data_IF_631720067116
#
_entry.id   IF_631720067116
#
_cell.length_a   1.000
_cell.length_b   1.000
_cell.length_c   1.000
_cell.angle_alpha   90.00
_cell.angle_beta   90.00
_cell.angle_gamma   90.00
#
_symmetry.space_group_name_H-M   'P 1'
#
loop_
_entity.id
_entity.type
_entity.pdbx_description
1 polymer ?
#
# COMPACT_ATOMS: atom_id res chain seq x y z
N UNK A 1 31.45 -52.55 28.80
CA UNK A 1 32.57 -52.14 27.68
C UNK A 1 30.90 -51.60 26.60
N UNK A 2 30.03 -51.35 26.44
CA UNK A 2 29.17 -50.77 25.69
C UNK A 2 28.72 -49.51 25.25
N UNK A 3 29.20 -48.55 24.70
CA UNK A 3 28.26 -47.82 24.02
C UNK A 3 26.98 -47.35 24.58
N UNK A 4 26.94 -45.85 24.65
CA UNK A 4 25.83 -45.04 24.56
C UNK A 4 25.13 -44.86 23.54
N UNK A 5 23.82 -44.92 23.56
CA UNK A 5 22.78 -44.30 22.20
C UNK A 5 22.37 -43.36 23.18
N UNK A 6 22.39 -42.08 22.74
CA UNK A 6 21.84 -41.32 23.36
C UNK A 6 20.78 -40.95 22.14
N UNK A 7 19.50 -40.77 22.13
CA UNK A 7 18.39 -41.09 21.63
C UNK A 7 17.90 -39.41 21.43
N UNK A 8 18.71 -38.36 20.64
CA UNK A 8 18.31 -37.00 20.38
C UNK A 8 16.25 -37.22 20.02
N UNK A 9 15.91 -37.01 20.81
CA UNK A 9 14.41 -36.73 20.28
C UNK A 9 14.24 -35.33 19.98
N UNK A 10 14.29 -35.46 18.60
CA UNK A 10 14.31 -33.94 17.55
C UNK A 10 12.78 -33.83 17.96
N UNK A 11 12.07 -32.71 18.69
CA UNK A 11 10.59 -32.35 18.44
C UNK A 11 10.56 -31.59 17.50
N UNK A 12 9.79 -32.23 16.47
CA UNK A 12 9.86 -31.28 15.26
C UNK A 12 8.56 -30.50 15.45
N UNK A 13 8.87 -29.04 16.29
CA UNK A 13 8.10 -28.08 16.24
C UNK A 13 7.60 -27.87 15.11
N UNK A 14 6.20 -27.91 15.15
CA UNK A 14 5.88 -27.30 13.41
C UNK A 14 5.86 -25.53 13.69
N UNK A 15 7.17 -25.50 12.90
CA UNK A 15 6.95 -23.81 12.42
C UNK A 15 5.61 -23.45 11.64
N UNK A 16 5.21 -22.74 12.57
CA UNK A 16 3.90 -21.71 12.20
C UNK A 16 4.29 -20.72 11.21
N UNK A 17 4.74 -21.03 10.19
CA UNK A 17 4.57 -20.45 9.13
C UNK A 17 3.64 -19.95 9.14
N UNK A 18 3.20 -18.48 9.33
CA UNK A 18 1.58 -17.60 8.79
C UNK A 18 2.73 -17.08 7.57
N UNK A 19 2.90 -17.56 6.76
CA UNK A 19 2.57 -17.15 5.34
C UNK A 19 1.83 -16.18 5.20
N UNK A 20 2.19 -14.45 5.38
CA UNK A 20 1.82 -13.56 4.57
C UNK A 20 1.89 -13.71 2.84
N UNK A 21 0.88 -14.79 2.32
CA UNK A 21 1.15 -14.69 0.89
C UNK A 21 1.06 -13.45 0.51
N UNK A 22 1.92 -12.50 0.29
CA UNK A 22 2.57 -11.68 -0.51
C UNK A 22 2.79 -11.64 -2.02
N UNK A 23 2.32 -11.13 -2.81
CA UNK A 23 2.31 -11.55 -4.49
C UNK A 23 2.71 -9.98 -4.44
N UNK A 24 3.97 -10.41 -5.55
CA UNK A 24 4.35 -8.59 -6.00
C UNK A 24 4.22 -8.90 -7.68
N UNK A 25 4.15 -7.48 -8.22
CA UNK A 25 3.75 -7.15 -9.47
C UNK A 25 4.57 -6.24 -9.46
N UNK A 26 5.98 -6.18 -10.26
CA UNK A 26 6.70 -4.97 -10.18
C UNK A 26 6.74 -4.18 -9.11
N UNK A 27 7.18 -3.60 -8.62
CA UNK A 27 6.42 -2.65 -7.17
C UNK A 27 5.32 -2.93 -6.72
N UNK A 28 4.53 -3.43 -7.01
CA UNK A 28 2.75 -3.65 -6.57
C UNK A 28 2.68 -4.69 -5.94
N UNK A 29 2.56 -4.84 -4.43
CA UNK A 29 2.22 -5.77 -3.54
C UNK A 29 1.05 -5.89 -3.28
N UNK A 30 0.59 -7.60 -3.65
CA UNK A 30 -1.04 -8.02 -3.39
C UNK A 30 -0.66 -8.44 -1.62
N UNK A 31 -1.34 -7.98 -0.82
CA UNK A 31 -1.35 -8.60 0.82
C UNK A 31 -2.82 -8.79 1.51
N UNK A 32 -2.71 -10.46 1.11
CA UNK A 32 -4.04 -11.08 1.71
C UNK A 32 -4.15 -10.72 3.26
N UNK A 33 -5.15 -10.81 4.02
CA UNK A 33 -5.32 -10.81 5.69
C UNK A 33 -6.84 -11.50 5.71
N UNK A 34 -7.08 -12.09 6.42
CA UNK A 34 -8.19 -13.00 6.78
C UNK A 34 -8.67 -11.92 8.33
N UNK A 35 -9.80 -11.43 8.04
CA UNK A 35 -10.70 -10.89 9.14
C UNK A 35 -10.76 -12.05 10.04
N UNK A 36 -9.89 -11.90 10.81
CA UNK A 36 -10.43 -12.94 12.07
C UNK A 36 -12.22 -13.08 12.90
N UNK A 37 -12.87 -11.96 12.63
CA UNK A 37 -14.43 -11.74 13.31
C UNK A 37 -15.24 -11.95 11.71
N UNK A 38 -14.78 -12.03 11.16
CA UNK A 38 -15.82 -12.37 9.79
C UNK A 38 -15.42 -13.53 9.20
N UNK A 39 -14.32 -13.95 9.26
CA UNK A 39 -13.88 -15.36 8.45
C UNK A 39 -13.48 -14.73 6.54
N UNK A 40 -13.38 -13.66 6.24
CA UNK A 40 -13.58 -13.27 5.09
C UNK A 40 -11.80 -12.84 4.66
N UNK A 41 -11.56 -12.98 3.43
CA UNK A 41 -10.17 -12.57 2.82
C UNK A 41 -10.31 -11.30 2.47
N UNK A 42 -9.30 -9.95 2.71
CA UNK A 42 -9.29 -9.24 2.65
C UNK A 42 -8.07 -9.04 1.76
N UNK A 43 -7.67 -8.47 0.66
CA UNK A 43 -6.82 -8.64 0.02
C UNK A 43 -6.78 -6.89 -0.54
N UNK A 44 -5.63 -6.44 -0.12
CA UNK A 44 -4.92 -5.20 -0.58
C UNK A 44 -3.69 -4.97 -1.17
N UNK A 45 -3.97 -4.19 -2.58
CA UNK A 45 -2.81 -3.39 -3.42
C UNK A 45 -2.44 -2.74 -3.06
N UNK A 46 -0.85 -2.64 -2.94
CA UNK A 46 0.16 -1.65 -2.12
C UNK A 46 1.56 -1.31 -2.86
N UNK A 47 1.64 -0.29 -3.48
CA UNK A 47 2.67 -0.01 -3.98
C UNK A 47 4.39 0.17 -3.10
N UNK A 48 4.76 -0.55 -3.19
CA UNK A 48 6.30 -0.74 -2.28
C UNK A 48 7.32 0.13 -2.76
N UNK A 49 7.71 1.42 -2.69
CA UNK A 49 8.88 2.33 -2.79
C UNK A 49 10.13 1.86 -1.89
N UNK A 50 11.16 1.71 -2.06
CA UNK A 50 12.44 1.40 -1.46
C UNK A 50 13.05 3.01 -1.38
N UNK A 51 12.48 4.25 -0.87
CA UNK A 51 12.78 5.65 -0.49
C UNK A 51 12.15 5.85 0.70
N UNK A 52 12.63 6.48 1.60
CA UNK A 52 12.32 6.97 3.31
C UNK A 52 11.08 7.29 3.05
N UNK A 53 9.88 7.86 2.33
CA UNK A 53 9.12 9.11 2.21
C UNK A 53 8.43 7.72 1.17
N UNK A 54 7.48 7.03 2.66
CA UNK A 54 6.34 5.90 2.09
C UNK A 54 5.25 6.57 1.63
N UNK A 55 5.19 6.95 -0.18
CA UNK A 55 3.63 6.99 -1.05
C UNK A 55 2.93 5.77 -1.07
N UNK A 56 1.96 5.45 -0.14
CA UNK A 56 1.15 4.15 -0.17
C UNK A 56 0.18 4.78 -1.45
N UNK A 57 -0.35 3.46 -1.46
CA UNK A 57 -1.49 3.71 -2.52
C UNK A 57 -2.25 2.09 -2.10
N UNK A 58 -3.53 2.21 -1.16
CA UNK A 58 -4.28 0.95 -1.20
C UNK A 58 -5.19 0.90 -1.50
N UNK A 59 -5.44 0.14 -2.52
CA UNK A 59 -6.87 -0.26 -3.21
C UNK A 59 -7.20 -1.89 -2.49
N UNK A 60 -8.37 -1.65 -1.80
CA UNK A 60 -9.39 -2.96 -1.19
C UNK A 60 -10.30 -3.00 -1.87
N UNK A 61 -10.23 -4.40 -2.83
CA UNK A 61 -11.43 -4.39 -4.11
C UNK A 61 -12.58 -4.80 -3.39
N UNK A 62 -13.13 -4.92 -2.19
CA UNK A 62 -14.38 -5.11 -2.05
C UNK A 62 -15.49 -4.50 -2.78
N UNK A 63 -16.25 -4.64 -2.80
CA UNK A 63 -17.64 -3.99 -3.82
C UNK A 63 -18.39 -2.75 -2.57
N UNK A 64 -18.28 -3.09 -1.59
CA UNK A 64 -18.58 -2.61 0.22
C UNK A 64 -18.15 -1.37 0.81
N UNK A 65 -16.81 -1.57 0.63
CA UNK A 65 -16.08 -0.17 0.80
C UNK A 65 -15.16 0.73 0.10
N UNK A 66 -15.50 2.16 0.23
CA UNK A 66 -14.49 2.87 -0.45
C UNK A 66 -13.10 2.64 -1.11
N UNK A 67 -12.89 2.47 -2.51
CA UNK A 67 -11.50 2.40 -2.55
C UNK A 67 -10.39 3.50 -2.10
N UNK A 68 -9.18 3.30 -1.75
CA UNK A 68 -8.80 4.81 -0.69
C UNK A 68 -7.04 4.27 -1.35
N UNK A 69 -7.24 5.65 -1.87
CA UNK A 69 -5.77 6.38 -1.84
C UNK A 69 -5.18 6.81 -1.03
N UNK A 70 -4.55 6.39 -0.10
CA UNK A 70 -3.49 6.57 1.11
C UNK A 70 -2.13 6.60 1.18
N UNK A 71 -1.78 8.45 1.38
CA UNK A 71 -0.91 8.67 0.85
C UNK A 71 -0.22 8.60 2.15
N UNK A 72 1.18 7.69 2.89
CA UNK A 72 1.68 8.01 4.06
C UNK A 72 2.92 9.02 3.64
N UNK A 73 2.23 9.90 4.59
CA UNK A 73 3.94 10.85 4.39
C UNK A 73 4.84 10.44 5.65
N UNK A 74 5.85 9.80 6.15
CA UNK A 74 7.11 9.94 6.97
C UNK A 74 7.92 10.80 7.08
N UNK A 75 7.38 12.27 7.22
CA UNK A 75 8.30 13.47 7.34
C UNK A 75 7.54 14.10 8.57
N UNK A 76 8.17 14.59 9.03
CA UNK A 76 8.18 15.55 10.18
C UNK A 76 8.21 16.79 10.15
N UNK A 77 7.30 17.21 8.86
CA UNK A 77 6.93 18.25 8.00
C UNK A 77 5.41 18.13 7.64
N UNK A 78 4.87 18.43 8.18
CA UNK A 78 3.02 18.92 7.67
C UNK A 78 3.09 19.34 6.58
N UNK A 79 2.23 18.54 5.31
CA UNK A 79 1.89 18.77 4.35
C UNK A 79 0.52 19.79 4.28
N UNK A 80 0.42 20.79 3.66
CA UNK A 80 -1.19 21.69 4.15
C UNK A 80 -1.92 20.78 3.09
N UNK A 81 -1.26 20.20 1.83
CA UNK A 81 -2.06 19.53 0.52
C UNK A 81 -1.21 18.62 -0.34
N UNK A 82 -1.85 17.87 -0.76
CA UNK A 82 -1.44 16.83 -1.94
C UNK A 82 -1.75 16.54 -3.10
N UNK A 83 -1.10 16.96 -4.34
CA UNK A 83 -1.44 16.92 -5.48
C UNK A 83 -0.65 15.24 -6.40
N UNK A 84 -2.17 15.11 -6.94
CA UNK A 84 -1.15 13.78 -7.94
C UNK A 84 -1.79 14.12 -9.25
N UNK A 85 -1.28 13.80 -10.46
CA UNK A 85 -1.46 13.27 -11.55
C UNK A 85 -1.16 12.24 -12.29
N UNK A 86 -1.69 11.35 -12.98
CA UNK A 86 -1.24 10.35 -13.79
C UNK A 86 -0.99 11.07 -15.43
N UNK A 87 0.11 10.70 -15.92
CA UNK A 87 0.52 11.00 -16.53
C UNK A 87 0.26 12.40 -17.56
N UNK A 88 0.93 13.12 -17.00
CA UNK A 88 -0.05 14.58 -16.74
C UNK A 88 -1.85 15.03 -17.11
N UNK A 89 -1.76 14.20 -17.18
CA UNK A 89 -3.83 14.61 -17.27
C UNK A 89 -4.24 15.58 -15.85
N UNK A 90 -5.26 15.45 -15.41
CA UNK A 90 -6.48 16.28 -14.64
C UNK A 90 -5.32 15.88 -13.15
N UNK A 91 -5.53 17.28 -12.75
CA UNK A 91 -4.23 17.37 -11.12
C UNK A 91 -5.42 17.00 -10.29
N UNK A 92 -5.36 16.38 -9.08
CA UNK A 92 -6.04 16.45 -7.97
C UNK A 92 -5.54 17.00 -6.98
N UNK A 93 -6.56 17.37 -6.09
CA UNK A 93 -5.30 18.24 -4.92
C UNK A 93 -6.81 18.12 -3.75
N UNK A 94 -6.01 17.33 -2.50
CA UNK A 94 -6.77 17.11 -1.43
C UNK A 94 -5.93 17.54 -0.05
N UNK A 95 -6.34 17.71 1.19
CA UNK A 95 -5.83 17.98 2.58
C UNK A 95 -5.90 16.82 3.04
N UNK A 96 -4.75 16.87 4.54
CA UNK A 96 -5.03 15.97 5.29
C UNK A 96 -6.31 15.64 6.07
N UNK A 97 -6.68 14.51 5.90
CA UNK A 97 -7.58 13.49 6.62
C UNK A 97 -7.29 13.49 8.01
N UNK A 98 -6.20 12.89 8.36
CA UNK A 98 -6.27 12.49 9.61
C UNK A 98 -4.63 12.01 10.00
N UNK A 99 -4.38 12.60 11.14
CA UNK A 99 -3.07 12.36 12.10
C UNK A 99 -2.79 11.04 12.43
N UNK A 100 -1.80 10.24 12.15
CA UNK A 100 -1.64 8.68 12.88
C UNK A 100 -1.02 8.81 14.36
N UNK A 101 -0.96 8.11 15.18
CA UNK A 101 -0.44 7.88 17.01
C UNK A 101 1.02 8.41 16.46
N UNK A 102 1.85 7.64 15.57
CA UNK A 102 2.90 8.01 15.83
C UNK A 102 3.57 9.04 14.92
N UNK A 103 3.06 10.41 14.75
CA UNK A 103 3.33 11.38 14.09
C UNK A 103 3.43 11.51 12.84
N UNK A 104 2.51 10.19 11.83
CA UNK A 104 2.99 10.43 10.58
C UNK A 104 1.20 10.84 10.23
N UNK A 105 1.43 11.94 9.19
CA UNK A 105 0.47 12.71 8.54
C UNK A 105 -0.13 11.36 7.67
N UNK A 106 -1.61 11.18 7.52
CA UNK A 106 -2.43 10.29 6.41
C UNK A 106 -2.77 11.19 5.71
N UNK A 107 -2.88 11.61 4.00
CA UNK A 107 -3.78 11.68 3.68
C UNK A 107 -4.51 10.85 2.72
N UNK A 108 -5.65 11.19 3.16
CA UNK A 108 -6.74 9.94 2.18
C UNK A 108 -7.67 10.74 1.46
N UNK A 109 -7.67 10.57 0.07
CA UNK A 109 -8.57 10.73 -0.75
C UNK A 109 -9.69 9.61 -1.14
N UNK A 110 -10.51 9.39 -0.92
CA UNK A 110 -11.51 8.88 -2.12
C UNK A 110 -11.37 9.09 -3.18
N UNK A 111 -11.56 7.60 -3.95
CA UNK A 111 -11.58 8.32 -5.55
C UNK A 111 -12.78 7.14 -6.06
N UNK A 112 -13.65 7.88 -7.18
CA UNK A 112 -14.41 6.73 -7.28
C UNK A 112 -13.97 5.81 -8.10
N UNK A 113 -14.14 4.27 -7.26
CA UNK A 113 -13.82 3.09 -7.79
C UNK A 113 -13.06 2.94 -9.54
N UNK A 114 -14.26 3.24 -10.08
CA UNK A 114 -14.56 2.81 -11.60
C UNK A 114 -13.27 4.10 -12.48
N UNK A 115 -12.91 5.03 -12.23
CA UNK A 115 -12.24 6.18 -12.35
C UNK A 115 -10.77 6.02 -12.21
N UNK A 116 -10.64 5.63 -10.58
CA UNK A 116 -9.26 5.35 -9.72
C UNK A 116 -8.68 3.75 -10.82
N UNK A 117 -9.54 2.74 -10.45
CA UNK A 117 -8.67 1.76 -11.59
C UNK A 117 -8.69 2.06 -12.76
N UNK A 118 -9.40 2.42 -13.64
CA UNK A 118 -9.10 3.17 -14.77
C UNK A 118 -7.68 3.61 -15.02
N UNK A 119 -7.70 4.90 -14.18
CA UNK A 119 -6.31 5.63 -14.61
C UNK A 119 -5.32 5.17 -14.05
N UNK A 120 -5.54 3.99 -13.01
CA UNK A 120 -3.94 3.35 -12.62
C UNK A 120 -3.77 2.66 -13.28
N UNK A 121 -4.74 1.46 -14.32
CA UNK A 121 -4.75 0.25 -15.05
C UNK A 121 -4.24 0.18 -16.19
N UNK A 122 -4.76 2.01 -16.89
CA UNK A 122 -4.32 2.20 -18.40
C UNK A 122 -2.97 3.45 -17.88
N UNK A 123 -2.81 4.01 -16.91
CA UNK A 123 -1.76 4.78 -17.09
C UNK A 123 0.14 4.47 -16.86
N UNK A 124 1.10 5.18 -17.19
CA UNK A 124 2.09 4.94 -17.14
C UNK A 124 3.20 5.58 -15.72
N UNK A 125 2.40 7.01 -15.25
CA UNK A 125 3.23 7.10 -14.11
C UNK A 125 2.13 7.72 -13.37
N UNK A 126 2.28 8.12 -11.73
CA UNK A 126 1.65 8.89 -11.02
C UNK A 126 2.60 9.99 -10.39
N UNK A 127 2.74 11.23 -10.43
CA UNK A 127 3.30 12.16 -9.90
C UNK A 127 2.29 12.69 -8.41
N UNK A 128 3.27 12.54 -8.02
CA UNK A 128 2.56 12.90 -6.16
C UNK A 128 3.39 14.25 -5.78
N UNK A 129 2.79 15.32 -5.09
CA UNK A 129 3.36 17.03 -4.80
C UNK A 129 2.89 17.12 -3.40
N UNK A 130 3.25 17.33 -2.65
CA UNK A 130 3.38 17.58 -0.83
C UNK A 130 3.62 18.98 -1.01
N UNK A 131 2.81 19.82 -0.90
CA UNK A 131 2.96 21.33 -0.19
C UNK A 131 2.61 21.25 0.99
N UNK A 132 3.74 21.63 1.49
CA UNK A 132 4.58 21.96 3.04
C UNK A 132 3.57 22.81 3.25
N UNK A 133 2.98 23.23 5.09
CA UNK A 133 1.90 23.91 5.61
C UNK A 133 3.49 25.26 5.62
N UNK A 134 4.43 25.04 5.91
CA UNK A 134 5.66 26.04 6.17
C UNK A 134 6.52 26.16 4.86
N UNK A 135 5.75 27.29 4.27
CA UNK A 135 6.75 28.14 3.09
C UNK A 135 8.36 27.88 2.65
N UNK A 136 8.85 27.80 4.14
CA UNK A 136 10.38 28.11 3.85
C UNK A 136 10.65 26.21 3.12
N UNK A 137 9.75 25.46 3.44
CA UNK A 137 10.37 24.05 2.51
C UNK A 137 9.75 23.99 1.36
N UNK A 138 10.43 23.65 0.32
CA UNK A 138 10.31 23.68 -0.81
C UNK A 138 9.15 22.30 -1.11
N UNK A 139 8.25 21.99 -2.04
CA UNK A 139 7.16 21.01 -2.43
C UNK A 139 8.36 19.84 -2.60
N UNK A 140 7.71 18.67 -2.28
CA UNK A 140 7.92 17.26 -2.43
C UNK A 140 7.67 16.54 -3.71
N UNK A 141 8.14 16.28 -4.57
CA UNK A 141 7.47 15.55 -5.49
C UNK A 141 8.20 13.93 -5.76
N UNK A 142 7.02 13.00 -5.65
CA UNK A 142 7.97 11.90 -6.20
C UNK A 142 6.81 11.23 -7.30
N UNK A 143 7.62 10.25 -7.68
CA UNK A 143 6.79 9.50 -9.64
C UNK A 143 7.05 8.22 -9.01
N UNK A 144 5.54 7.54 -8.72
CA UNK A 144 5.51 6.16 -9.16
C UNK A 144 4.90 5.26 -10.62
N UNK A 145 5.64 4.39 -10.46
CA UNK A 145 5.51 3.93 -11.59
C UNK A 145 4.24 3.02 -12.09
N UNK A 146 3.47 3.23 -12.07
CA UNK A 146 1.92 2.30 -12.32
C UNK A 146 2.38 1.03 -13.17
N UNK A 147 3.36 0.82 -13.64
CA UNK A 147 3.27 -0.98 -14.22
C UNK A 147 3.57 -1.53 -13.59
N UNK A 148 2.86 -2.81 -13.85
CA UNK A 148 2.05 -3.99 -12.64
C UNK A 148 1.26 -3.89 -12.17
N UNK A 149 0.25 -2.63 -12.11
CA UNK A 149 -0.48 -2.63 -10.70
C UNK A 149 -1.81 -3.24 -11.40
N UNK A 150 -2.26 -2.71 -13.40
CA UNK A 150 -3.30 -3.94 -13.69
C UNK A 150 -3.30 -5.29 -12.97
N UNK A 151 -2.22 -6.05 -13.17
CA UNK A 151 -1.96 -7.22 -12.98
C UNK A 151 -2.66 -7.59 -11.31
N UNK A 152 -1.25 -6.60 -10.89
CA UNK A 152 -1.64 -6.81 -8.82
C UNK A 152 -3.28 -6.38 -8.70
N UNK A 153 -3.71 -5.40 -9.45
CA UNK A 153 -4.97 -5.33 -8.92
C UNK A 153 -6.18 -6.37 -9.57
N UNK A 154 -5.83 -7.07 -11.36
CA UNK A 154 -6.53 -8.02 -11.38
C UNK A 154 -6.79 -9.64 -10.43
N UNK A 155 -5.38 -9.65 -10.12
CA UNK A 155 -5.22 -10.59 -8.91
C UNK A 155 -5.97 -10.23 -8.06
N UNK A 156 -5.97 -9.36 -7.10
CA UNK A 156 -6.23 -9.22 -6.12
C UNK A 156 -7.98 -9.09 -5.82
N UNK A 157 -8.71 -8.91 -6.96
CA UNK A 157 -10.09 -8.94 -7.12
C UNK A 157 -10.67 -10.41 -7.54
N UNK A 158 -9.70 -11.17 -7.64
CA UNK A 158 -10.11 -12.65 -7.24
C UNK A 158 -9.90 -13.48 -6.19
N UNK A 159 -9.43 -12.53 -4.70
CA UNK A 159 -9.54 -12.91 -3.75
C UNK A 159 -10.67 -12.97 -3.16
N UNK A 160 -11.25 -13.91 -2.99
CA UNK A 160 -12.09 -14.43 -2.45
C UNK A 160 -12.13 -15.76 -1.54
#
# INVERSE_FOLDING_TARGET
MTRKLLIAVILSVPILAQANDQMQFGNWVVSEKVDKFKDEKLCSVTHVESSNRMAKVIFNPTHDSPHMISYEVITGTLGERVKYQIDGGDVVEFGPNTSTKTGQVLYLQEVGLEKAVFDFSSGESLVIEIIPENRLYPNEKTTISLSGFAEAYAFAEKCE
#
